data_IF_554722083647
#
_entry.id   IF_554722083647
#
_cell.length_a   1.000
_cell.length_b   1.000
_cell.length_c   1.000
_cell.angle_alpha   90.00
_cell.angle_beta   90.00
_cell.angle_gamma   90.00
#
_symmetry.space_group_name_H-M   'P 1'
#
loop_
_entity.id
_entity.type
_entity.pdbx_description
1 polymer ?
#
# COMPACT_ATOMS: atom_id res chain seq x y z
N UNK A 1 3.09 55.30 35.61
CA UNK A 1 1.78 54.99 36.65
C UNK A 1 1.02 56.03 36.32
N UNK A 2 0.11 56.41 36.26
CA UNK A 2 -1.12 57.22 35.78
C UNK A 2 -1.81 56.88 34.67
N UNK A 3 -2.49 55.98 33.89
CA UNK A 3 -3.78 55.86 34.28
C UNK A 3 -4.53 57.33 33.70
N UNK A 4 -5.20 56.71 32.44
CA UNK A 4 -6.76 57.62 31.30
C UNK A 4 -7.35 56.77 31.02
N UNK A 5 -8.72 56.01 31.37
CA UNK A 5 -9.41 55.34 30.97
C UNK A 5 -10.34 56.17 29.93
N UNK A 6 -11.29 55.97 28.96
CA UNK A 6 -12.34 56.03 28.37
C UNK A 6 -12.24 57.33 27.23
N UNK A 7 -12.62 57.25 26.06
CA UNK A 7 -14.40 57.23 25.54
C UNK A 7 -14.92 56.65 24.04
N UNK A 8 -15.41 56.14 24.35
CA UNK A 8 -16.93 55.87 23.11
C UNK A 8 -16.75 55.92 21.63
N UNK A 9 -16.64 54.99 21.05
CA UNK A 9 -17.83 54.17 20.24
C UNK A 9 -18.58 53.10 20.39
N UNK A 10 -19.97 52.66 20.57
CA UNK A 10 -20.72 51.72 20.13
C UNK A 10 -20.51 51.70 18.55
N UNK A 11 -20.59 50.84 17.75
CA UNK A 11 -21.39 50.24 16.63
C UNK A 11 -21.32 48.80 17.16
N UNK A 12 -22.87 48.38 17.30
CA UNK A 12 -23.41 47.53 17.26
C UNK A 12 -23.18 47.19 15.56
N UNK A 13 -22.86 45.92 15.02
CA UNK A 13 -23.59 45.21 14.05
C UNK A 13 -23.28 43.58 14.01
N UNK A 14 -24.74 43.50 15.01
CA UNK A 14 -25.80 42.19 13.52
C UNK A 14 -25.30 41.05 13.07
N UNK A 15 -25.92 40.27 13.03
CA UNK A 15 -25.01 39.01 13.11
C UNK A 15 -25.22 38.62 11.97
N UNK A 16 -23.94 37.53 11.62
CA UNK A 16 -23.82 36.79 10.79
C UNK A 16 -23.78 34.91 10.97
N UNK A 17 -24.78 34.22 11.60
CA UNK A 17 -24.10 33.34 11.74
C UNK A 17 -24.37 32.57 10.32
N UNK A 18 -22.77 32.41 10.01
CA UNK A 18 -22.22 31.44 9.06
C UNK A 18 -22.04 30.28 9.37
N UNK A 19 -23.46 29.66 9.03
CA UNK A 19 -23.77 28.44 8.99
C UNK A 19 -22.78 27.58 7.87
N UNK A 20 -21.46 26.92 8.22
CA UNK A 20 -21.12 26.28 7.36
C UNK A 20 -21.30 25.41 6.77
N UNK A 21 -21.70 25.26 5.37
CA UNK A 21 -21.82 23.80 5.09
C UNK A 21 -20.84 22.36 5.49
N UNK A 22 -21.05 21.94 6.02
CA UNK A 22 -20.31 20.73 6.39
C UNK A 22 -20.33 19.78 5.37
N UNK A 23 -20.18 20.06 3.74
CA UNK A 23 -20.09 18.96 2.58
C UNK A 23 -19.03 19.09 2.02
N UNK A 24 -17.61 18.89 2.28
CA UNK A 24 -16.45 19.06 1.36
C UNK A 24 -15.19 18.28 1.79
N UNK A 25 -15.45 17.03 2.70
CA UNK A 25 -14.69 16.37 3.34
C UNK A 25 -14.91 14.36 3.21
N UNK A 26 -15.93 14.54 2.29
CA UNK A 26 -15.66 12.93 1.77
C UNK A 26 -14.62 12.47 0.46
N UNK A 27 -14.89 13.76 -0.62
CA UNK A 27 -13.63 13.09 -1.77
C UNK A 27 -12.32 13.06 -1.54
N UNK A 28 -11.32 13.81 -0.95
CA UNK A 28 -10.50 13.19 -0.80
C UNK A 28 -9.73 12.31 -0.13
N UNK A 29 -10.38 11.71 0.53
CA UNK A 29 -10.29 10.08 1.36
C UNK A 29 -9.90 9.15 0.31
N UNK A 30 -10.69 9.48 -0.40
CA UNK A 30 -10.85 8.16 -1.72
C UNK A 30 -9.62 8.24 -2.80
N UNK A 31 -9.36 9.72 -2.74
CA UNK A 31 -7.80 9.41 -3.89
C UNK A 31 -6.70 8.78 -3.09
N UNK A 32 -6.51 9.48 -2.01
CA UNK A 32 -5.22 9.30 -1.07
C UNK A 32 -5.28 7.61 -0.75
N UNK A 33 -6.27 6.50 -0.83
CA UNK A 33 -6.34 5.00 -0.52
C UNK A 33 -5.95 4.73 -1.98
N UNK A 34 -6.28 5.04 -3.18
CA UNK A 34 -6.14 4.79 -4.27
C UNK A 34 -4.33 4.89 -4.46
N UNK A 35 -4.17 5.84 -4.27
CA UNK A 35 -2.10 5.94 -3.99
C UNK A 35 -1.44 5.39 -3.60
N UNK A 36 -1.88 5.17 -1.94
CA UNK A 36 -1.30 4.06 -1.19
C UNK A 36 -1.20 2.13 -2.21
N UNK A 37 -2.33 2.63 -2.25
CA UNK A 37 -2.40 1.15 -3.22
C UNK A 37 -1.85 0.62 -4.33
N UNK A 38 -1.66 1.90 -5.42
CA UNK A 38 -0.62 1.70 -6.19
C UNK A 38 0.87 1.40 -5.62
N UNK A 39 1.17 2.65 -4.76
CA UNK A 39 2.26 2.02 -4.38
C UNK A 39 3.08 0.80 -4.01
N UNK A 40 1.84 0.36 -2.90
CA UNK A 40 2.18 -0.99 -2.23
C UNK A 40 2.49 -1.95 -3.37
N UNK A 41 1.39 -1.87 -5.18
CA UNK A 41 1.58 -2.80 -6.02
C UNK A 41 3.25 -2.40 -6.75
N UNK A 42 3.35 -1.13 -7.02
CA UNK A 42 4.85 -0.89 -7.05
C UNK A 42 5.81 -2.13 -6.71
N UNK A 43 5.79 -1.39 -4.98
CA UNK A 43 6.46 -2.06 -4.31
C UNK A 43 7.10 -3.08 -3.76
N UNK A 44 5.98 -3.83 -4.49
CA UNK A 44 5.67 -5.73 -4.40
C UNK A 44 5.97 -6.06 -5.61
N UNK A 45 6.12 -5.42 -6.77
CA UNK A 45 6.22 -6.01 -8.07
C UNK A 45 8.42 -5.58 -8.08
N UNK A 46 8.54 -4.45 -7.22
CA UNK A 46 9.91 -4.21 -6.67
C UNK A 46 10.32 -5.25 -6.18
N UNK A 47 10.12 -5.60 -4.82
CA UNK A 47 10.44 -7.08 -4.28
C UNK A 47 10.38 -8.44 -5.05
N UNK A 48 9.65 -8.33 -6.08
CA UNK A 48 9.39 -9.62 -6.78
C UNK A 48 10.46 -9.76 -8.16
N UNK A 49 10.83 -8.59 -8.39
CA UNK A 49 11.70 -8.75 -9.39
C UNK A 49 13.36 -8.50 -9.18
N UNK A 50 13.78 -7.74 -8.25
CA UNK A 50 14.64 -7.37 -7.88
C UNK A 50 15.03 -6.97 -6.47
N UNK A 51 14.05 -6.87 -5.26
CA UNK A 51 14.33 -6.70 -4.10
C UNK A 51 14.57 -7.47 -3.02
N UNK A 52 13.71 -8.82 -3.35
CA UNK A 52 14.37 -10.42 -2.94
C UNK A 52 16.12 -10.95 -3.76
N UNK A 53 16.71 -11.83 -3.18
CA UNK A 53 17.78 -12.24 -3.19
C UNK A 53 17.24 -14.16 -2.68
N UNK A 54 17.82 -14.80 -4.31
CA UNK A 54 17.36 -14.50 -5.46
C UNK A 54 16.35 -13.68 -5.67
N UNK A 55 16.13 -12.77 -7.29
CA UNK A 55 14.64 -12.49 -7.19
C UNK A 55 13.85 -13.49 -7.37
N UNK A 56 12.70 -13.22 -7.37
CA UNK A 56 11.74 -14.02 -7.50
C UNK A 56 11.37 -14.52 -9.07
N UNK A 57 11.34 -13.29 -9.72
CA UNK A 57 10.87 -13.33 -11.45
C UNK A 57 12.14 -14.21 -11.59
N UNK A 58 13.13 -14.68 -11.44
CA UNK A 58 14.11 -15.78 -12.30
C UNK A 58 13.56 -17.23 -11.93
N UNK A 59 12.85 -17.59 -10.43
CA UNK A 59 12.16 -18.88 -10.64
C UNK A 59 11.23 -19.06 -11.16
N UNK A 60 9.92 -17.86 -11.05
CA UNK A 60 8.39 -17.81 -11.39
C UNK A 60 8.14 -17.28 -12.81
N UNK A 61 7.24 -17.87 -13.35
CA UNK A 61 6.36 -17.21 -14.49
C UNK A 61 5.31 -16.16 -13.17
N UNK A 62 5.43 -15.19 -13.85
CA UNK A 62 4.05 -13.37 -13.00
C UNK A 62 3.92 -12.64 -14.57
N UNK A 63 3.38 -13.07 -15.01
CA UNK A 63 2.92 -12.24 -16.54
C UNK A 63 2.71 -10.60 -15.94
N UNK A 64 2.08 -10.00 -14.72
CA UNK A 64 2.40 -8.98 -14.49
C UNK A 64 3.87 -8.07 -14.49
N UNK A 65 4.27 -8.85 -14.11
CA UNK A 65 5.73 -8.53 -13.59
C UNK A 65 6.68 -8.71 -14.96
N UNK A 66 5.96 -8.91 -15.84
CA UNK A 66 7.14 -9.50 -17.11
C UNK A 66 8.25 -10.65 -16.69
N UNK A 67 7.66 -11.71 -16.11
CA UNK A 67 8.49 -12.76 -15.49
C UNK A 67 8.35 -14.00 -15.79
N UNK A 68 9.39 -14.78 -16.51
CA UNK A 68 9.12 -15.96 -16.97
C UNK A 68 9.80 -17.57 -16.56
N UNK A 69 10.32 -17.60 -15.46
CA UNK A 69 11.13 -18.16 -14.60
C UNK A 69 10.29 -19.39 -14.62
N UNK A 70 10.75 -21.00 -15.10
CA UNK A 70 10.31 -22.18 -15.02
C UNK A 70 10.89 -22.70 -14.14
N UNK A 71 11.18 -22.55 -13.51
CA UNK A 71 12.08 -23.56 -12.15
C UNK A 71 10.83 -23.57 -10.95
N UNK A 72 10.45 -22.65 -10.46
CA UNK A 72 9.16 -22.67 -9.78
C UNK A 72 7.91 -22.80 -10.59
N UNK A 73 6.74 -22.84 -9.82
CA UNK A 73 5.55 -23.18 -9.96
C UNK A 73 4.70 -21.50 -11.01
N UNK A 74 4.44 -21.73 -12.05
CA UNK A 74 4.16 -20.53 -12.35
C UNK A 74 2.69 -19.84 -11.97
N UNK A 75 3.14 -18.82 -11.30
CA UNK A 75 2.17 -18.25 -10.38
C UNK A 75 0.77 -17.63 -11.00
N UNK A 76 0.39 -17.29 -12.23
CA UNK A 76 -0.79 -17.10 -13.04
C UNK A 76 -1.27 -17.77 -13.21
N UNK A 77 -1.03 -19.11 -13.06
CA UNK A 77 -1.55 -20.81 -12.99
C UNK A 77 -2.01 -21.04 -11.49
N UNK A 78 -1.20 -20.85 -10.71
CA UNK A 78 -1.28 -21.39 -9.31
C UNK A 78 -1.89 -20.54 -8.26
N UNK A 79 -1.60 -19.31 -8.84
CA UNK A 79 -2.85 -18.16 -7.78
C UNK A 79 -2.85 -18.17 -6.54
N UNK A 80 -2.01 -18.19 -6.21
CA UNK A 80 -1.93 -18.57 -4.43
C UNK A 80 -2.50 -17.31 -3.46
N UNK A 81 -2.71 -17.51 -2.69
CA UNK A 81 -3.33 -16.48 -1.74
C UNK A 81 -2.38 -15.42 -1.07
N UNK A 82 -2.55 -14.26 -0.42
CA UNK A 82 -1.11 -14.00 0.10
C UNK A 82 -0.62 -14.46 1.27
N UNK A 83 -1.44 -15.52 2.31
CA UNK A 83 -0.79 -16.04 3.61
C UNK A 83 0.09 -17.01 2.79
N UNK A 84 -0.97 -17.95 1.79
CA UNK A 84 0.78 -19.32 1.03
C UNK A 84 1.74 -18.62 0.32
N UNK A 85 1.81 -17.02 -0.07
CA UNK A 85 3.01 -16.58 -0.42
C UNK A 85 4.02 -16.11 0.75
N UNK A 86 3.21 -15.73 1.99
CA UNK A 86 3.96 -15.03 2.96
C UNK A 86 4.66 -16.46 3.63
N UNK A 87 3.82 -17.42 3.79
CA UNK A 87 4.76 -18.85 4.05
C UNK A 87 5.91 -19.69 3.52
N UNK A 88 5.40 -19.49 1.89
CA UNK A 88 6.29 -19.84 1.45
C UNK A 88 7.75 -18.57 1.23
N UNK A 89 7.38 -17.44 1.13
CA UNK A 89 9.12 -16.63 1.20
C UNK A 89 9.63 -16.87 2.57
N UNK A 90 9.06 -17.23 3.88
CA UNK A 90 9.51 -17.45 5.25
C UNK A 90 10.00 -18.50 5.48
N UNK A 91 9.43 -19.50 5.16
CA UNK A 91 10.34 -21.10 5.68
C UNK A 91 10.75 -21.67 4.25
N UNK A 92 10.53 -21.44 2.72
CA UNK A 92 10.71 -21.72 1.96
C UNK A 92 10.10 -23.18 1.38
N UNK A 93 10.33 -23.42 0.36
CA UNK A 93 9.52 -24.93 -0.01
C UNK A 93 10.25 -25.88 -1.08
N UNK A 94 10.85 -26.62 -0.98
CA UNK A 94 11.29 -27.60 -1.59
C UNK A 94 12.88 -26.96 -2.00
N UNK A 95 13.84 -26.65 -3.37
CA UNK A 95 14.01 -25.38 -3.98
C UNK A 95 14.20 -24.57 -3.41
N UNK A 96 12.90 -23.51 -3.57
CA UNK A 96 12.88 -22.55 -2.75
C UNK A 96 13.46 -22.28 -1.53
N UNK A 97 14.63 -21.37 -2.01
CA UNK A 97 15.07 -20.97 -0.39
C UNK A 97 13.97 -20.23 0.50
N UNK A 98 14.25 -19.92 1.97
CA UNK A 98 13.32 -18.81 2.73
C UNK A 98 14.28 -17.63 2.52
N UNK A 99 13.90 -16.34 2.99
CA UNK A 99 14.28 -15.24 2.44
C UNK A 99 14.45 -14.49 4.03
N UNK A 100 14.90 -14.92 5.21
CA UNK A 100 15.11 -14.60 6.04
C UNK A 100 15.63 -12.84 5.98
N UNK A 101 16.29 -12.55 5.09
CA UNK A 101 16.59 -11.08 5.07
C UNK A 101 15.46 -9.94 4.72
N UNK A 102 14.59 -10.50 4.36
CA UNK A 102 13.36 -9.52 4.00
C UNK A 102 12.26 -9.43 5.80
N UNK A 103 11.66 -8.28 5.52
CA UNK A 103 11.47 -7.37 6.66
C UNK A 103 10.03 -8.07 6.84
N UNK A 104 9.17 -8.12 7.65
CA UNK A 104 8.03 -8.86 7.91
C UNK A 104 6.83 -7.30 7.03
N UNK A 105 7.14 -6.56 6.73
CA UNK A 105 6.48 -5.68 5.93
C UNK A 105 6.64 -5.63 4.76
N UNK A 106 7.98 -6.09 4.00
CA UNK A 106 8.46 -6.32 2.68
C UNK A 106 7.78 -7.66 2.22
N UNK A 107 7.56 -8.80 3.34
CA UNK A 107 6.55 -9.97 2.93
C UNK A 107 5.65 -9.83 2.76
N UNK A 108 4.90 -9.47 3.21
CA UNK A 108 3.31 -8.74 2.93
C UNK A 108 3.41 -8.10 1.92
N UNK A 109 3.80 -7.33 1.80
CA UNK A 109 4.05 -6.12 0.62
C UNK A 109 3.99 -7.22 -0.53
N UNK A 110 4.55 -7.68 -0.62
CA UNK A 110 5.17 -9.02 -1.74
C UNK A 110 4.13 -9.80 -1.76
N UNK A 111 3.49 -10.16 -0.92
CA UNK A 111 2.34 -11.85 -0.68
C UNK A 111 1.21 -10.81 -1.35
N UNK A 112 0.83 -9.75 -0.84
CA UNK A 112 -0.61 -9.08 -1.51
C UNK A 112 -0.04 -8.98 -3.04
N UNK A 113 0.93 -8.06 -3.53
CA UNK A 113 1.15 -8.35 -4.94
C UNK A 113 1.04 -9.26 -5.45
N UNK A 114 1.55 -10.62 -4.88
CA UNK A 114 1.49 -12.02 -6.07
C UNK A 114 0.16 -12.27 -6.11
N UNK A 115 -0.40 -11.83 -4.81
CA UNK A 115 -1.69 -12.58 -4.97
C UNK A 115 -3.25 -11.64 -5.39
N UNK A 116 -2.66 -10.12 -5.66
CA UNK A 116 -3.43 -9.31 -6.60
C UNK A 116 -3.12 -9.96 -7.90
N UNK A 117 -1.77 -9.54 -8.33
CA UNK A 117 -1.32 -9.81 -9.69
C UNK A 117 -1.85 -11.10 -10.51
N UNK A 118 -2.36 -12.19 -9.60
CA UNK A 118 -2.43 -13.44 -10.00
C UNK A 118 -4.38 -13.55 -9.85
N UNK A 119 -4.72 -12.73 -9.71
CA UNK A 119 -6.20 -12.53 -9.60
C UNK A 119 -6.81 -13.76 -8.46
N UNK A 120 -5.56 -13.90 -7.19
CA UNK A 120 -6.37 -15.07 -5.98
C UNK A 120 -7.44 -14.05 -5.22
N UNK A 121 -8.23 -14.97 -4.78
CA UNK A 121 -9.19 -13.99 -3.15
C UNK A 121 -8.33 -14.28 -2.37
N UNK A 122 -8.88 -13.34 -1.55
CA UNK A 122 -7.59 -13.00 -0.18
C UNK A 122 -7.84 -14.05 0.82
#
# INVERSE_FOLDING_TARGET
MHNSQQHSTRRRAAGWRRILPALAAGLCAAAAAGAAHAADAEAGRALFTKGATPACAVCHTLADAGAAGTIGPDLDELKPDAKRVALAVRNGIGVMPAFEALSDADVQVLADYVAAATGAAQ
#
